data_IF_957632538985
#
_entry.id   IF_957632538985
#
_cell.length_a   1.000
_cell.length_b   1.000
_cell.length_c   1.000
_cell.angle_alpha   90.00
_cell.angle_beta   90.00
_cell.angle_gamma   90.00
#
_symmetry.space_group_name_H-M   'P 1'
#
loop_
_entity.id
_entity.type
_entity.pdbx_description
1 polymer ?
#
# COMPACT_ATOMS: atom_id res chain seq x y z
N UNK A 1 -46.88 13.70 -20.15
CA UNK A 1 -46.53 14.83 -19.31
C UNK A 1 -44.80 14.77 -19.38
N UNK A 2 -44.91 16.19 -19.32
CA UNK A 2 -43.35 16.56 -19.36
C UNK A 2 -42.48 15.93 -17.81
N UNK A 3 -43.38 15.69 -16.73
CA UNK A 3 -43.18 15.45 -15.54
C UNK A 3 -42.33 13.76 -15.63
N UNK A 4 -43.09 13.16 -16.51
CA UNK A 4 -43.09 11.65 -16.65
C UNK A 4 -41.95 11.59 -17.93
N UNK A 5 -41.58 12.20 -18.84
CA UNK A 5 -40.04 12.81 -19.42
C UNK A 5 -38.86 12.81 -18.41
N UNK A 6 -39.15 13.98 -17.90
CA UNK A 6 -38.03 14.53 -16.59
C UNK A 6 -38.00 13.21 -15.68
N UNK A 7 -38.66 12.56 -15.26
CA UNK A 7 -38.41 11.06 -14.67
C UNK A 7 -37.52 10.06 -15.57
N UNK A 8 -37.86 10.05 -16.37
CA UNK A 8 -37.18 8.92 -17.48
C UNK A 8 -36.01 9.31 -17.33
N UNK A 9 -35.68 10.60 -18.24
CA UNK A 9 -34.28 11.45 -18.01
C UNK A 9 -33.79 11.48 -16.74
N UNK A 10 -34.70 11.42 -15.48
CA UNK A 10 -33.52 11.67 -14.22
C UNK A 10 -33.25 9.84 -14.22
N UNK A 11 -33.97 8.80 -14.84
CA UNK A 11 -33.68 7.57 -14.48
C UNK A 11 -32.65 6.91 -15.38
N UNK A 12 -32.51 7.23 -16.00
CA UNK A 12 -31.18 7.78 -16.77
C UNK A 12 -30.10 8.45 -16.94
N UNK A 13 -30.28 9.59 -15.83
CA UNK A 13 -29.08 10.26 -14.98
C UNK A 13 -28.61 9.41 -13.72
N UNK A 14 -29.36 7.89 -13.67
CA UNK A 14 -28.30 6.84 -12.52
C UNK A 14 -27.34 7.05 -13.67
N UNK A 15 -26.45 7.66 -13.91
CA UNK A 15 -25.05 8.00 -14.69
C UNK A 15 -24.07 6.88 -13.40
N UNK A 16 -24.10 6.15 -13.95
CA UNK A 16 -22.78 5.03 -12.97
C UNK A 16 -21.37 6.20 -12.66
N UNK A 17 -21.39 6.77 -12.14
CA UNK A 17 -20.14 7.64 -11.96
C UNK A 17 -18.50 6.73 -11.83
N UNK A 18 -17.96 6.59 -13.25
CA UNK A 18 -17.28 5.96 -14.04
C UNK A 18 -16.41 6.97 -13.10
N UNK A 19 -15.16 6.66 -12.47
CA UNK A 19 -14.37 7.60 -12.08
C UNK A 19 -12.81 6.83 -12.57
N UNK A 20 -12.04 7.72 -13.50
CA UNK A 20 -10.66 7.35 -13.87
C UNK A 20 -9.70 6.88 -12.99
N UNK A 21 -9.16 5.16 -12.46
CA UNK A 21 -8.56 5.18 -11.20
C UNK A 21 -7.28 4.83 -11.68
N UNK A 22 -6.09 4.79 -11.26
CA UNK A 22 -4.95 4.48 -11.73
C UNK A 22 -4.51 3.70 -9.89
N UNK A 23 -4.34 2.14 -10.44
CA UNK A 23 -3.65 1.66 -9.45
C UNK A 23 -2.03 1.31 -9.38
N UNK A 24 -1.36 1.71 -8.75
CA UNK A 24 -0.15 0.94 -8.58
C UNK A 24 0.70 -0.20 -7.72
N UNK A 25 0.81 -0.99 -8.20
CA UNK A 25 0.98 -2.15 -8.06
C UNK A 25 2.61 -3.03 -7.72
N UNK A 26 3.32 -2.78 -6.92
CA UNK A 26 4.38 -3.13 -7.03
C UNK A 26 4.57 -4.82 -6.79
N UNK A 27 5.40 -4.98 -7.84
CA UNK A 27 5.29 -6.65 -8.08
C UNK A 27 5.88 -7.40 -7.22
N UNK A 28 6.46 -7.27 -5.82
CA UNK A 28 8.03 -8.37 -5.41
C UNK A 28 7.05 -9.36 -4.55
N UNK A 29 6.33 -9.71 -4.26
CA UNK A 29 5.65 -10.83 -3.28
C UNK A 29 3.86 -10.93 -3.49
N UNK A 30 3.44 -11.95 -3.42
CA UNK A 30 2.36 -12.57 -4.01
C UNK A 30 1.44 -12.08 -3.20
N UNK A 31 1.49 -11.81 -1.68
CA UNK A 31 -0.03 -10.67 -0.55
C UNK A 31 -0.05 -9.65 -1.36
N UNK A 32 1.01 -8.96 -1.58
CA UNK A 32 0.66 -7.24 -1.98
C UNK A 32 0.20 -7.30 -3.55
N UNK A 33 0.92 -8.47 -4.35
CA UNK A 33 0.30 -8.19 -5.79
C UNK A 33 -1.28 -8.94 -5.77
N UNK A 34 -1.40 -9.99 -4.86
CA UNK A 34 -2.74 -10.74 -5.46
C UNK A 34 -3.62 -9.55 -4.62
N UNK A 35 -3.58 -8.66 -3.32
CA UNK A 35 -4.71 -7.89 -2.73
C UNK A 35 -4.36 -6.70 -3.10
N UNK A 36 -3.56 -5.79 -4.14
CA UNK A 36 -3.73 -4.87 -5.13
C UNK A 36 -4.44 -5.25 -6.65
N UNK A 37 -4.45 -6.26 -6.84
CA UNK A 37 -5.00 -6.94 -8.34
C UNK A 37 -6.09 -7.09 -7.62
N UNK A 38 -6.75 -7.71 -6.76
CA UNK A 38 -8.04 -7.90 -6.12
C UNK A 38 -8.88 -6.58 -5.99
N UNK A 39 -8.10 -5.42 -5.23
CA UNK A 39 -8.83 -3.97 -4.78
C UNK A 39 -9.07 -3.61 -6.57
N UNK A 40 -8.20 -3.68 -7.50
CA UNK A 40 -8.28 -3.28 -8.84
C UNK A 40 -9.52 -3.90 -9.42
N UNK A 41 -9.76 -5.45 -9.33
CA UNK A 41 -10.47 -6.08 -10.00
C UNK A 41 -11.53 -5.61 -9.47
N UNK A 42 -12.07 -5.32 -8.06
CA UNK A 42 -12.99 -4.95 -7.44
C UNK A 42 -13.70 -3.33 -8.11
N UNK A 43 -12.87 -2.40 -8.35
CA UNK A 43 -13.26 -1.36 -9.01
C UNK A 43 -13.92 -1.33 -10.08
N UNK A 44 -13.12 -2.19 -11.04
CA UNK A 44 -13.84 -2.91 -12.60
C UNK A 44 -15.01 -3.39 -12.49
N UNK A 45 -15.35 -3.95 -11.44
CA UNK A 45 -16.68 -4.86 -11.23
C UNK A 45 -17.81 -4.04 -10.59
N UNK A 46 -17.08 -2.38 -9.90
CA UNK A 46 -18.30 -1.20 -9.49
C UNK A 46 -18.18 -0.42 -10.84
N UNK A 47 -17.66 -0.44 -11.97
CA UNK A 47 -17.52 0.30 -12.95
C UNK A 47 -16.73 1.40 -13.48
N UNK A 48 -15.89 1.34 -13.13
CA UNK A 48 -14.84 2.44 -12.93
C UNK A 48 -13.66 1.87 -13.89
N UNK A 49 -12.85 2.84 -14.80
CA UNK A 49 -11.96 2.76 -15.34
C UNK A 49 -10.25 2.61 -15.00
N UNK A 50 -10.11 1.73 -15.00
CA UNK A 50 -9.32 1.14 -13.76
C UNK A 50 -7.72 0.99 -15.01
N UNK A 51 -6.75 1.27 -14.64
CA UNK A 51 -5.68 1.40 -15.13
C UNK A 51 -4.58 0.85 -14.18
N UNK A 52 -3.92 -0.26 -14.39
CA UNK A 52 -2.46 -0.73 -13.32
C UNK A 52 -1.29 -0.51 -13.84
N UNK A 53 -0.51 0.63 -13.40
CA UNK A 53 0.67 0.71 -13.28
C UNK A 53 1.76 -0.74 -12.67
N UNK A 54 2.17 -1.33 -13.02
CA UNK A 54 3.14 -2.48 -12.91
C UNK A 54 4.21 -2.14 -12.33
N UNK A 55 5.01 -2.31 -11.60
CA UNK A 55 6.54 -2.29 -11.15
C UNK A 55 7.36 -3.88 -10.95
N UNK A 56 7.42 -3.79 -12.25
CA UNK A 56 8.27 -5.33 -11.40
C UNK A 56 9.42 -5.38 -11.34
N UNK A 57 9.62 -6.26 -10.25
CA UNK A 57 10.66 -6.42 -8.80
C UNK A 57 11.14 -8.00 -9.32
N UNK A 58 10.06 -9.07 -9.46
CA UNK A 58 10.00 -10.00 -9.95
C UNK A 58 8.75 -10.59 -10.46
N UNK A 59 9.71 -11.18 -11.50
CA UNK A 59 9.14 -10.87 -13.00
C UNK A 59 8.04 -12.21 -13.33
N UNK A 60 8.58 -13.29 -12.03
CA UNK A 60 8.00 -14.80 -12.09
C UNK A 60 6.49 -14.97 -11.21
N UNK A 61 6.23 -13.53 -10.66
CA UNK A 61 4.88 -13.31 -10.52
C UNK A 61 3.80 -12.89 -10.93
N UNK A 62 2.36 -13.39 -11.26
CA UNK A 62 1.42 -13.06 -11.82
C UNK A 62 0.90 -11.48 -11.21
N UNK A 63 -0.10 -11.24 -12.13
CA UNK A 63 -0.16 -9.69 -12.19
C UNK A 63 -0.86 -9.62 -11.13
N UNK A 64 -1.62 -10.04 -10.21
CA UNK A 64 -2.59 -10.34 -9.49
C UNK A 64 -4.12 -10.03 -9.86
N UNK A 65 -4.18 -9.03 -10.97
CA UNK A 65 -5.57 -8.55 -11.32
C UNK A 65 -5.83 -9.91 -12.57
N UNK A 66 -7.17 -10.18 -12.83
CA UNK A 66 -7.86 -10.97 -14.00
C UNK A 66 -8.51 -10.08 -14.82
N UNK A 67 -8.89 -8.94 -13.99
CA UNK A 67 -10.37 -7.88 -14.91
C UNK A 67 -9.76 -6.47 -15.35
N UNK A 68 -8.76 -5.89 -15.04
CA UNK A 68 -7.82 -4.72 -15.61
C UNK A 68 -7.26 -4.96 -16.86
N UNK A 69 -7.89 -4.41 -17.81
CA UNK A 69 -7.81 -4.31 -19.34
C UNK A 69 -6.57 -3.29 -19.97
N UNK A 70 -6.18 -2.36 -19.02
CA UNK A 70 -5.56 -1.27 -19.43
C UNK A 70 -3.72 -1.56 -18.42
N UNK A 71 -3.00 -2.04 -18.72
CA UNK A 71 -1.61 -2.34 -18.06
C UNK A 71 -0.75 -1.92 -18.82
N UNK A 72 0.18 -0.97 -17.40
CA UNK A 72 1.38 -0.24 -17.79
C UNK A 72 2.57 -0.93 -16.86
N UNK A 73 3.61 -1.84 -17.50
CA UNK A 73 4.57 -2.51 -16.92
C UNK A 73 5.76 -1.73 -17.25
N UNK A 74 6.20 -1.19 -16.09
CA UNK A 74 7.82 -1.13 -15.80
C UNK A 74 8.31 -2.41 -15.47
N UNK A 75 9.52 -3.12 -16.06
CA UNK A 75 10.09 -4.07 -16.06
C UNK A 75 11.47 -4.01 -15.14
N UNK A 76 12.12 -5.15 -14.88
CA UNK A 76 12.44 -5.19 -13.73
C UNK A 76 13.72 -4.82 -13.80
N UNK A 77 14.41 -3.77 -12.59
CA UNK A 77 15.72 -3.01 -12.95
C UNK A 77 16.71 -3.92 -12.54
N UNK A 78 17.72 -3.44 -12.99
CA UNK A 78 19.42 -4.77 -12.49
C UNK A 78 19.47 -4.71 -11.25
N UNK A 79 19.65 -5.47 -10.62
CA UNK A 79 20.01 -5.39 -8.90
C UNK A 79 18.31 -4.80 -8.33
N UNK A 80 17.48 -5.14 -8.54
CA UNK A 80 16.36 -4.84 -7.98
C UNK A 80 15.91 -6.21 -7.58
N UNK A 81 16.18 -7.06 -7.29
CA UNK A 81 16.01 -8.66 -6.90
C UNK A 81 16.42 -8.83 -5.84
N UNK A 82 17.19 -7.94 -4.98
CA UNK A 82 17.15 -8.51 -3.64
C UNK A 82 16.17 -8.71 -2.49
N UNK A 83 15.16 -7.89 -2.66
CA UNK A 83 13.95 -8.95 -2.04
C UNK A 83 14.10 -10.10 -1.98
N UNK A 84 13.54 -10.93 -3.35
CA UNK A 84 13.55 -12.10 -3.89
C UNK A 84 14.90 -13.37 -3.02
N UNK A 85 15.84 -12.64 -2.88
CA UNK A 85 17.01 -13.45 -2.01
C UNK A 85 17.06 -12.94 -0.28
N UNK A 86 16.09 -12.13 -0.18
CA UNK A 86 16.21 -11.88 1.47
C UNK A 86 15.02 -12.73 2.06
N UNK A 87 14.17 -12.79 1.59
CA UNK A 87 13.02 -13.17 2.13
C UNK A 87 13.59 -14.99 2.27
N UNK A 88 14.17 -14.97 3.83
CA UNK A 88 14.10 -16.25 4.39
C UNK A 88 12.74 -16.32 5.32
N UNK A 89 12.80 -17.87 5.12
CA UNK A 89 11.98 -17.89 6.57
C UNK A 89 12.35 -17.55 7.77
N UNK A 90 13.20 -17.76 8.45
CA UNK A 90 14.09 -17.33 9.49
C UNK A 90 13.66 -15.93 9.48
N UNK A 91 13.19 -15.29 8.82
CA UNK A 91 12.65 -13.51 9.13
C UNK A 91 11.52 -13.46 9.76
N UNK A 92 10.72 -14.44 9.36
CA UNK A 92 9.38 -14.20 9.57
C UNK A 92 9.13 -14.63 11.08
N UNK A 93 9.98 -15.68 11.60
CA UNK A 93 10.27 -16.61 12.98
C UNK A 93 10.43 -15.22 14.08
N UNK A 94 11.95 -14.59 13.54
CA UNK A 94 12.24 -13.85 13.97
C UNK A 94 11.81 -12.37 14.66
N UNK A 95 10.61 -11.72 13.63
CA UNK A 95 9.62 -10.91 13.58
C UNK A 95 8.95 -11.49 14.58
N UNK A 96 8.39 -12.95 14.82
CA UNK A 96 7.63 -13.40 15.59
C UNK A 96 7.92 -13.61 17.30
N UNK A 97 9.52 -13.85 17.24
CA UNK A 97 9.64 -13.60 19.11
C UNK A 97 9.89 -12.45 19.71
N UNK A 98 10.07 -11.28 18.76
CA UNK A 98 10.06 -9.49 18.85
C UNK A 98 11.24 -9.40 19.98
N UNK A 99 12.49 -10.46 19.66
CA UNK A 99 13.63 -10.50 20.55
C UNK A 99 14.65 -9.45 19.64
N UNK A 100 15.60 -8.55 20.40
CA UNK A 100 16.28 -7.62 20.07
C UNK A 100 16.91 -7.71 19.14
N UNK A 101 17.64 -9.36 18.99
CA UNK A 101 18.52 -10.07 17.76
C UNK A 101 17.73 -9.45 16.67
N UNK A 102 16.23 -10.47 16.80
CA UNK A 102 14.97 -10.27 15.39
C UNK A 102 15.13 -8.84 15.18
N UNK A 103 14.45 -7.92 15.91
CA UNK A 103 14.60 -6.46 15.46
C UNK A 103 15.51 -5.91 14.64
N UNK A 104 17.06 -6.25 14.76
CA UNK A 104 17.70 -5.67 14.36
C UNK A 104 17.46 -6.61 13.09
N UNK A 105 17.40 -7.89 12.87
CA UNK A 105 17.51 -8.38 11.69
C UNK A 105 16.08 -7.54 10.99
N UNK A 106 15.61 -7.14 11.39
CA UNK A 106 14.30 -6.64 10.71
C UNK A 106 14.60 -5.14 9.86
N UNK A 107 15.53 -4.30 10.70
CA UNK A 107 16.08 -2.82 9.91
C UNK A 107 17.24 -3.63 8.97
N UNK A 108 17.96 -4.71 8.96
CA UNK A 108 18.97 -5.12 8.10
C UNK A 108 18.19 -5.45 7.07
N UNK A 109 17.03 -6.10 7.03
CA UNK A 109 16.03 -6.63 5.86
C UNK A 109 15.38 -5.22 4.87
N UNK A 110 14.75 -4.31 6.15
CA UNK A 110 14.47 -3.12 5.92
C UNK A 110 15.68 -2.68 4.83
N UNK A 111 16.76 -2.58 4.87
CA UNK A 111 17.80 -1.97 4.21
C UNK A 111 18.03 -2.71 2.91
N UNK A 112 18.05 -4.13 2.57
CA UNK A 112 17.79 -4.65 1.36
C UNK A 112 16.81 -4.52 0.60
N UNK A 113 15.58 -4.47 1.46
CA UNK A 113 14.33 -3.69 0.66
C UNK A 113 14.17 -2.40 0.30
N UNK A 114 15.14 -1.63 0.73
CA UNK A 114 15.32 -0.08 0.21
C UNK A 114 15.78 0.22 -1.18
N UNK A 115 17.01 -0.93 -1.04
CA UNK A 115 17.63 -0.84 -2.35
C UNK A 115 17.27 -1.38 -3.38
N UNK A 116 16.38 -1.93 -2.93
CA UNK A 116 15.46 -2.70 -4.36
C UNK A 116 14.32 -1.97 -4.62
N UNK A 117 13.68 -1.50 -3.86
CA UNK A 117 12.38 -0.55 -4.01
C UNK A 117 13.06 1.04 -4.70
N UNK A 118 14.07 1.40 -4.27
CA UNK A 118 14.88 2.77 -5.01
C UNK A 118 15.16 2.76 -6.12
N UNK A 119 15.90 1.40 -6.35
CA UNK A 119 16.31 1.24 -7.98
C UNK A 119 15.30 0.97 -8.86
N UNK A 120 13.92 0.03 -8.50
CA UNK A 120 13.09 0.17 -9.00
C UNK A 120 12.48 1.46 -9.65
N UNK A 121 12.27 1.96 -8.34
CA UNK A 121 11.05 3.06 -8.66
C UNK A 121 12.12 4.44 -9.02
N UNK A 122 13.49 4.51 -9.56
CA UNK A 122 14.34 5.43 -10.13
C UNK A 122 14.18 4.66 -11.69
N UNK A 123 13.90 3.72 -12.53
CA UNK A 123 14.03 3.14 -13.38
C UNK A 123 12.82 3.49 -13.83
N UNK A 124 11.83 3.12 -13.03
CA UNK A 124 10.14 3.79 -13.41
C UNK A 124 9.95 5.02 -13.63
N UNK A 125 10.65 6.34 -12.63
CA UNK A 125 10.72 7.50 -13.02
C UNK A 125 11.66 7.92 -14.06
N UNK A 126 12.42 6.57 -14.29
CA UNK A 126 13.45 7.28 -15.65
C UNK A 126 12.92 6.58 -16.95
N UNK A 127 11.48 6.18 -17.13
CA UNK A 127 11.42 5.10 -18.33
C UNK A 127 10.71 6.25 -19.25
N UNK A 128 11.24 6.63 -20.60
CA UNK A 128 11.25 7.63 -21.15
C UNK A 128 9.33 8.10 -21.48
N UNK A 129 8.98 9.00 -21.02
CA UNK A 129 7.55 9.18 -21.52
C UNK A 129 6.35 9.03 -20.71
N UNK A 130 6.75 7.73 -19.68
CA UNK A 130 6.14 7.20 -18.46
C UNK A 130 4.89 8.70 -17.77
N UNK A 131 6.03 9.20 -17.03
CA UNK A 131 5.39 10.29 -16.30
C UNK A 131 4.72 11.42 -17.13
N UNK A 132 5.00 11.69 -18.10
CA UNK A 132 4.18 12.64 -19.09
C UNK A 132 2.90 12.23 -19.44
N UNK A 133 2.61 10.96 -19.80
CA UNK A 133 1.62 10.14 -20.16
C UNK A 133 0.60 9.74 -19.29
N UNK A 134 1.19 9.47 -17.51
CA UNK A 134 0.70 9.76 -16.61
C UNK A 134 -0.34 10.73 -16.38
N UNK A 135 0.26 11.69 -16.38
CA UNK A 135 0.13 13.32 -16.28
C UNK A 135 -1.50 13.65 -17.57
N UNK A 136 -0.28 13.58 -18.87
CA UNK A 136 -1.61 13.69 -19.75
C UNK A 136 -3.09 12.79 -19.50
N UNK A 137 -3.42 11.44 -18.87
CA UNK A 137 -4.02 10.65 -18.37
C UNK A 137 -5.45 11.21 -17.52
N UNK A 138 -4.88 12.32 -16.64
CA UNK A 138 -5.90 13.04 -15.80
C UNK A 138 -6.27 12.28 -14.30
N UNK A 139 -5.83 11.25 -13.89
CA UNK A 139 -6.66 10.42 -13.03
C UNK A 139 -7.70 10.83 -12.24
N UNK A 140 -8.39 10.50 -11.62
CA UNK A 140 -9.47 11.16 -10.72
C UNK A 140 -8.88 10.73 -9.03
N UNK A 141 -8.23 9.38 -9.18
CA UNK A 141 -7.64 8.83 -8.15
C UNK A 141 -6.21 7.68 -8.38
N UNK A 142 -5.37 8.29 -7.36
CA UNK A 142 -3.85 7.04 -7.39
C UNK A 142 -4.39 6.38 -6.05
N UNK A 143 -4.41 5.11 -6.29
CA UNK A 143 -4.85 3.93 -5.16
C UNK A 143 -3.32 3.43 -5.35
N UNK A 144 -2.34 3.75 -4.08
CA UNK A 144 -0.87 3.04 -4.30
C UNK A 144 -0.70 2.29 -3.14
N UNK A 145 0.11 1.35 -3.17
CA UNK A 145 0.54 0.35 -1.90
C UNK A 145 1.50 1.50 -1.28
N UNK A 146 1.16 0.86 0.26
CA UNK A 146 2.29 1.80 1.10
C UNK A 146 3.22 1.27 2.00
N UNK A 147 3.68 0.20 1.68
CA UNK A 147 5.10 -0.50 1.44
C UNK A 147 6.34 0.03 0.57
N UNK A 148 5.96 -0.22 -1.07
CA UNK A 148 6.95 0.59 -1.93
C UNK A 148 5.79 2.14 -1.98
N UNK A 149 7.29 3.33 -1.30
CA UNK A 149 5.93 4.92 -1.93
C UNK A 149 6.39 5.11 -2.92
N UNK A 150 6.80 3.82 -3.89
CA UNK A 150 7.47 5.12 -5.31
C UNK A 150 5.89 5.54 -5.77
N UNK A 151 5.04 5.10 -5.77
CA UNK A 151 3.48 5.28 -6.02
C UNK A 151 3.02 6.38 -5.49
N UNK A 152 3.08 6.22 -3.73
CA UNK A 152 2.95 7.56 -3.23
C UNK A 152 3.56 9.11 -3.71
N UNK A 153 4.97 8.37 -4.39
CA UNK A 153 5.78 9.62 -4.69
C UNK A 153 5.28 10.02 -6.34
N UNK A 154 5.18 9.40 -6.99
CA UNK A 154 4.00 9.32 -8.42
C UNK A 154 2.69 10.51 -8.15
N UNK A 155 2.02 10.66 -6.59
CA UNK A 155 1.04 11.34 -6.74
C UNK A 155 1.35 12.59 -7.22
N UNK A 156 2.47 13.04 -6.34
CA UNK A 156 2.96 14.22 -6.44
C UNK A 156 3.05 14.63 -7.95
N UNK A 157 3.68 14.33 -8.67
CA UNK A 157 3.99 14.46 -10.27
C UNK A 157 2.83 14.28 -11.24
N UNK A 158 1.92 13.65 -10.89
CA UNK A 158 1.17 13.33 -11.60
C UNK A 158 -0.41 14.43 -11.17
N UNK A 159 -0.58 14.57 -10.19
CA UNK A 159 -1.29 15.51 -9.50
C UNK A 159 -2.90 14.66 -9.51
N UNK A 160 -3.47 13.69 -9.25
CA UNK A 160 -4.97 13.05 -9.08
C UNK A 160 -5.26 13.95 -8.06
N UNK A 161 -6.57 14.24 -7.98
CA UNK A 161 -7.88 14.60 -7.34
C UNK A 161 -7.72 13.89 -6.22
N UNK A 162 -7.41 12.54 -5.85
CA UNK A 162 -7.11 12.00 -4.60
C UNK A 162 -6.22 10.92 -4.78
N UNK A 163 -5.38 10.84 -3.79
CA UNK A 163 -4.32 9.90 -3.19
C UNK A 163 -4.68 9.08 -2.25
N UNK A 164 -5.05 7.55 -2.45
CA UNK A 164 -5.66 6.54 -1.59
C UNK A 164 -4.20 5.25 -0.94
N UNK A 165 -3.35 6.00 -0.52
CA UNK A 165 -2.49 4.59 -0.14
C UNK A 165 -3.48 3.47 0.58
N UNK A 166 -2.46 2.51 0.45
CA UNK A 166 -3.50 1.18 0.75
C UNK A 166 -2.06 0.00 1.09
N UNK A 167 -2.52 -0.76 2.68
CA UNK A 167 -1.29 -1.33 3.43
C UNK A 167 -1.99 -2.61 3.03
N UNK A 168 -1.03 -3.32 2.18
CA UNK A 168 -1.41 -5.15 1.75
C UNK A 168 -1.04 -5.48 2.83
N UNK A 169 -0.48 -4.99 4.14
CA UNK A 169 -0.43 -6.19 5.46
C UNK A 169 -0.58 -5.60 6.04
N UNK A 170 -0.09 -4.70 7.31
CA UNK A 170 -0.05 -3.95 8.45
C UNK A 170 0.15 -2.02 8.20
N UNK A 171 -0.38 -1.63 8.82
CA UNK A 171 -0.14 0.29 8.45
C UNK A 171 1.12 0.36 9.51
N UNK A 172 2.34 0.87 8.41
CA UNK A 172 3.75 1.23 8.74
C UNK A 172 3.25 2.91 9.37
N UNK A 173 3.93 3.18 10.27
CA UNK A 173 3.98 4.48 11.13
C UNK A 173 2.64 5.75 11.30
N UNK A 174 1.49 4.52 11.61
CA UNK A 174 0.80 5.71 12.43
C UNK A 174 0.34 6.96 12.30
N UNK A 175 1.72 7.43 13.23
CA UNK A 175 1.42 9.01 13.09
C UNK A 175 1.80 9.79 11.32
N UNK A 176 1.77 9.46 10.86
CA UNK A 176 2.05 9.56 9.13
C UNK A 176 0.68 9.99 8.77
N UNK A 177 -0.30 9.21 9.25
CA UNK A 177 -1.92 9.76 9.38
C UNK A 177 -2.69 10.07 10.05
N UNK A 178 -1.96 11.08 11.43
CA UNK A 178 -2.65 11.66 12.20
C UNK A 178 -2.81 10.50 13.56
N UNK A 179 -2.21 9.42 13.78
CA UNK A 179 -2.50 8.22 14.94
C UNK A 179 -1.57 8.56 15.37
N UNK A 180 -2.22 8.99 16.67
CA UNK A 180 -0.38 8.94 17.80
C UNK A 180 -0.57 7.97 18.44
N UNK A 181 0.83 7.43 18.79
CA UNK A 181 1.23 6.27 19.56
C UNK A 181 1.12 6.46 21.26
N UNK A 182 0.10 5.51 21.68
CA UNK A 182 0.07 6.09 23.61
C UNK A 182 1.39 4.69 23.59
N UNK A 183 1.59 5.12 24.90
CA UNK A 183 2.91 4.34 25.66
C UNK A 183 1.83 3.66 26.92
N UNK A 184 0.58 3.64 26.82
CA UNK A 184 -0.35 2.83 27.82
C UNK A 184 -1.15 1.92 26.92
N UNK A 185 -1.41 1.91 25.83
CA UNK A 185 -2.69 1.08 25.07
C UNK A 185 -1.07 0.43 24.06
N UNK A 186 -1.16 -0.62 24.17
CA UNK A 186 -0.32 -1.48 23.04
C UNK A 186 -0.23 -0.94 21.57
N UNK A 187 0.53 -0.08 20.68
CA UNK A 187 0.11 -0.17 19.29
C UNK A 187 0.92 -0.34 18.29
N UNK A 188 2.00 -1.45 18.84
CA UNK A 188 2.71 -2.37 17.95
C UNK A 188 2.29 -3.27 16.84
N UNK A 189 2.38 -3.03 15.64
CA UNK A 189 1.75 -3.95 14.98
C UNK A 189 2.15 -5.66 15.08
N UNK A 190 3.24 -5.41 15.63
CA UNK A 190 4.33 -6.88 15.70
C UNK A 190 3.55 -8.10 17.08
N UNK A 191 3.34 -6.89 18.14
CA UNK A 191 2.72 -7.65 19.47
C UNK A 191 1.18 -8.57 18.94
N UNK A 192 0.61 -9.49 19.73
CA UNK A 192 -0.44 -9.51 20.51
C UNK A 192 -0.95 -8.82 20.89
N UNK A 193 -1.90 -8.07 20.30
CA UNK A 193 -2.66 -6.62 21.01
C UNK A 193 -3.43 -6.64 22.39
N UNK A 194 -2.30 -7.69 23.19
CA UNK A 194 -3.08 -7.50 24.65
C UNK A 194 -2.37 -6.54 25.18
N UNK A 195 -3.25 -6.13 26.28
CA UNK A 195 -2.79 -4.83 27.18
C UNK A 195 -1.50 -5.39 28.23
N UNK A 196 -0.59 -4.45 28.32
CA UNK A 196 0.48 -5.15 28.55
C UNK A 196 0.62 -5.77 30.04
N UNK A 197 0.61 -7.01 30.39
CA UNK A 197 0.06 -7.97 31.36
C UNK A 197 1.73 -8.04 32.15
N UNK A 198 2.64 -7.51 31.87
CA UNK A 198 3.89 -7.23 32.57
C UNK A 198 5.29 -6.29 32.33
N UNK A 199 5.75 -6.00 33.45
CA UNK A 199 6.56 -4.53 33.20
C UNK A 199 7.52 -4.91 31.60
N UNK A 200 7.86 -6.46 31.55
CA UNK A 200 8.61 -6.94 30.35
C UNK A 200 8.07 -6.46 28.84
N UNK A 201 6.47 -6.86 29.07
CA UNK A 201 5.63 -6.73 27.70
C UNK A 201 6.25 -4.66 27.80
N UNK A 202 5.47 -4.32 28.54
CA UNK A 202 5.76 -2.73 28.62
C UNK A 202 7.09 -2.13 28.12
N UNK A 203 8.30 -2.80 28.05
CA UNK A 203 9.68 -2.69 27.86
C UNK A 203 10.14 -2.66 26.26
N UNK A 204 9.19 -3.92 26.37
CA UNK A 204 9.36 -4.45 25.00
C UNK A 204 8.40 -3.31 23.86
N UNK A 205 7.59 -2.90 24.46
CA UNK A 205 6.55 -1.95 23.48
C UNK A 205 7.33 -0.70 23.41
N UNK A 206 7.99 -0.45 24.69
CA UNK A 206 8.91 1.27 24.39
C UNK A 206 10.04 0.99 23.08
N UNK A 207 10.85 0.08 23.29
CA UNK A 207 11.48 -0.56 22.45
C UNK A 207 11.20 -0.73 20.98
N UNK A 208 10.39 -1.31 20.74
CA UNK A 208 9.33 -1.27 19.62
C UNK A 208 9.16 0.19 18.93
N UNK A 209 8.64 1.08 19.92
CA UNK A 209 8.27 2.67 19.27
C UNK A 209 9.26 3.37 19.23
N UNK A 210 10.52 3.00 19.86
CA UNK A 210 11.71 3.35 19.11
C UNK A 210 12.06 2.73 17.74
N UNK A 211 11.94 1.82 17.79
CA UNK A 211 12.88 0.91 16.34
C UNK A 211 11.96 1.19 15.31
N UNK A 212 10.30 1.02 15.54
CA UNK A 212 9.52 1.44 14.28
C UNK A 212 10.63 2.89 13.32
N UNK A 213 9.96 3.76 13.86
CA UNK A 213 11.08 5.20 13.21
C UNK A 213 12.36 4.77 12.01
N UNK A 214 12.96 3.99 12.79
CA UNK A 214 14.38 3.84 12.17
C UNK A 214 13.82 2.37 11.04
N UNK A 215 13.24 1.49 11.21
CA UNK A 215 12.79 0.38 10.54
C UNK A 215 11.98 1.77 9.24
N UNK A 216 11.40 2.44 9.23
CA UNK A 216 10.42 3.13 8.26
C UNK A 216 11.44 3.84 7.78
N UNK A 217 12.04 4.71 8.31
CA UNK A 217 13.46 5.96 7.58
C UNK A 217 14.03 4.77 6.68
N UNK A 218 14.59 4.07 6.66
CA UNK A 218 15.50 2.86 6.48
C UNK A 218 15.01 2.63 4.78
N UNK A 219 13.84 1.90 5.09
CA UNK A 219 12.88 1.49 4.42
C UNK A 219 12.79 2.89 2.88
N UNK A 220 12.60 3.99 3.41
CA UNK A 220 11.98 5.51 2.77
C UNK A 220 12.97 6.48 2.18
N UNK A 221 14.05 6.70 3.56
CA UNK A 221 14.74 7.71 3.19
C UNK A 221 15.99 7.63 1.41
N UNK A 222 15.98 5.94 1.17
CA UNK A 222 16.88 6.42 -0.02
C UNK A 222 15.72 6.32 -1.10
N UNK A 223 14.27 6.00 -0.94
CA UNK A 223 13.28 6.40 -1.83
C UNK A 223 13.31 8.02 -1.78
N UNK A 224 12.83 8.53 -1.06
CA UNK A 224 13.05 10.08 -1.14
C UNK A 224 13.79 10.41 -1.95
N UNK A 225 15.37 9.91 -1.63
CA UNK A 225 16.48 10.61 -2.49
C UNK A 225 15.99 10.40 -3.67
N UNK A 226 15.71 9.36 -4.10
CA UNK A 226 15.30 9.30 -5.86
C UNK A 226 14.53 10.46 -6.18
N UNK A 227 12.76 10.47 -5.97
CA UNK A 227 12.52 11.72 -6.31
C UNK A 227 13.34 13.05 -5.84
N UNK A 228 14.18 13.35 -4.85
CA UNK A 228 14.81 14.62 -4.39
C UNK A 228 16.21 14.63 -5.68
N UNK A 229 16.19 13.80 -6.25
CA UNK A 229 17.09 13.67 -7.50
C UNK A 229 16.87 13.93 -8.65
N UNK A 230 15.71 13.16 -8.70
CA UNK A 230 15.25 13.56 -10.39
C UNK A 230 14.23 14.56 -10.43
N UNK A 231 13.32 14.76 -9.76
CA UNK A 231 12.24 15.69 -9.40
C UNK A 231 12.68 16.46 -8.51
N UNK A 232 13.23 17.32 -8.17
CA UNK A 232 13.60 18.40 -7.05
C UNK A 232 12.19 19.44 -6.75
N UNK A 233 11.86 19.15 -5.37
CA UNK A 233 10.77 20.09 -5.03
C UNK A 233 9.59 19.06 -4.79
N UNK A 234 9.24 18.02 -5.02
CA UNK A 234 8.62 16.90 -4.31
C UNK A 234 8.90 16.47 -2.90
N UNK A 235 7.30 16.80 -2.05
CA UNK A 235 7.10 16.95 -0.92
C UNK A 235 7.62 15.53 -0.09
N UNK A 236 8.19 15.62 0.99
CA UNK A 236 8.25 14.31 1.81
C UNK A 236 7.39 13.39 1.24
N UNK A 237 7.66 12.19 1.62
CA UNK A 237 6.31 11.01 1.64
C UNK A 237 5.57 10.88 2.66
N UNK A 238 6.33 11.21 4.06
CA UNK A 238 5.48 11.64 5.54
C UNK A 238 4.24 12.75 4.84
N UNK A 239 4.38 14.01 4.30
CA UNK A 239 3.79 14.96 3.40
C UNK A 239 2.72 14.72 3.17
N UNK A 240 2.79 13.42 2.04
CA UNK A 240 2.07 12.94 0.84
C UNK A 240 1.04 12.31 1.51
N UNK A 241 1.57 11.44 2.35
CA UNK A 241 0.64 10.23 3.38
C UNK A 241 -0.10 11.11 3.93
N UNK A 242 0.34 12.09 4.85
CA UNK A 242 -0.01 13.33 5.76
C UNK A 242 -1.93 14.03 5.46
N UNK A 243 -1.66 14.30 4.09
CA UNK A 243 -2.39 15.00 3.00
C UNK A 243 -3.02 13.92 2.38
N UNK A 244 -2.92 12.33 2.36
CA UNK A 244 -4.12 11.63 1.76
C UNK A 244 -5.21 11.73 1.85
N UNK A 245 -6.20 11.20 1.12
CA UNK A 245 -7.79 11.25 1.94
C UNK A 245 -8.38 10.48 2.76
N UNK A 246 -7.82 9.20 1.90
CA UNK A 246 -7.92 8.25 3.16
C UNK A 246 -7.02 7.10 2.91
N UNK A 247 -6.65 6.13 3.76
CA UNK A 247 -5.83 4.96 3.97
C UNK A 247 -6.50 3.89 3.85
N UNK A 248 -6.62 2.78 3.29
CA UNK A 248 -7.05 1.38 3.42
C UNK A 248 -5.72 0.57 3.92
N UNK A 249 -6.39 -0.01 4.92
CA UNK A 249 -5.61 -1.08 5.33
C UNK A 249 -6.02 -2.80 5.24
N UNK A 250 -5.55 -3.71 5.02
CA UNK A 250 -6.10 -5.24 5.15
C UNK A 250 -5.84 -5.87 6.24
N UNK A 251 -6.93 -4.53 7.43
CA UNK A 251 -6.97 -4.88 8.29
C UNK A 251 -8.78 -5.86 8.82
N UNK A 252 -9.42 -6.46 9.40
CA UNK A 252 -10.25 -6.80 9.63
C UNK A 252 -10.61 -6.13 10.88
N UNK A 253 -12.01 -5.97 11.80
CA UNK A 253 -12.01 -4.92 12.84
C UNK A 253 -12.95 -6.36 13.96
N UNK A 254 -13.06 -7.46 13.22
CA UNK A 254 -13.43 -8.46 14.18
C UNK A 254 -12.46 -9.36 14.53
N UNK A 255 -11.47 -9.39 13.67
CA UNK A 255 -10.89 -10.96 13.75
C UNK A 255 -8.98 -10.29 14.11
N UNK A 256 -8.91 -8.55 13.60
CA UNK A 256 -7.47 -8.17 14.09
C UNK A 256 -7.74 -7.32 15.60
N UNK A 257 -6.36 -7.23 16.29
CA UNK A 257 -6.23 -6.84 17.30
C UNK A 257 -6.50 -5.36 17.54
N UNK A 258 -7.37 -4.90 18.77
CA UNK A 258 -7.93 -4.13 18.88
C UNK A 258 -6.37 -2.78 18.56
N UNK A 259 -6.62 -1.59 17.81
CA UNK A 259 -5.41 -0.66 17.79
C UNK A 259 -6.31 0.61 17.86
N UNK A 260 -5.41 2.21 17.91
CA UNK A 260 -5.97 3.14 17.57
C UNK A 260 -6.11 3.35 16.35
N UNK A 261 -7.15 3.61 16.03
CA UNK A 261 -7.62 4.37 14.66
C UNK A 261 -8.38 5.39 15.03
N UNK A 262 -8.93 5.88 13.54
CA UNK A 262 -9.84 7.35 13.09
C UNK A 262 -10.12 7.27 12.02
N UNK A 263 -11.40 7.85 11.53
CA UNK A 263 -11.96 7.86 10.39
C UNK A 263 -11.09 7.64 8.57
N UNK A 264 -10.02 8.85 9.01
CA UNK A 264 -9.08 8.02 8.06
C UNK A 264 -8.70 6.33 7.05
N UNK A 265 -8.79 5.59 8.72
CA UNK A 265 -8.42 4.69 8.64
C UNK A 265 -9.65 3.63 7.98
N UNK A 266 -9.80 3.36 6.74
CA UNK A 266 -10.43 2.17 6.15
C UNK A 266 -10.25 1.08 6.20
N UNK A 267 -10.21 0.08 7.09
CA UNK A 267 -10.48 -1.18 6.89
C UNK A 267 -11.02 -1.91 5.76
N UNK A 268 -10.21 -2.80 4.99
CA UNK A 268 -11.16 -3.55 4.01
C UNK A 268 -10.49 -5.12 3.97
N UNK A 269 -9.69 -5.66 4.88
CA UNK A 269 -9.32 -6.86 5.01
C UNK A 269 -10.50 -8.10 4.55
N UNK A 270 -10.13 -8.84 4.35
CA UNK A 270 -10.96 -10.22 3.33
C UNK A 270 -11.14 -9.69 2.15
N UNK A 271 -11.05 -8.80 1.33
CA UNK A 271 -11.21 -8.38 -0.40
C UNK A 271 -10.83 -9.66 -1.02
N UNK A 272 -9.46 -10.38 -1.10
CA UNK A 272 -8.60 -11.55 -0.81
C UNK A 272 -9.81 -12.73 -1.43
N UNK A 273 -10.95 -12.70 -0.37
CA UNK A 273 -11.68 -14.12 -0.20
C UNK A 273 -12.47 -14.23 -1.34
N UNK A 274 -12.34 -15.81 -2.10
CA UNK A 274 -13.50 -15.66 -2.59
C UNK A 274 -14.89 -15.43 -2.05
N UNK A 275 -16.00 -15.48 -2.81
CA UNK A 275 -17.44 -15.62 -2.19
C UNK A 275 -17.91 -17.44 -1.77
N UNK A 276 -17.91 -17.58 -0.49
CA UNK A 276 -18.56 -18.98 -0.07
C UNK A 276 -19.07 -19.72 -1.44
N UNK A 277 -18.80 -20.66 -1.86
CA UNK A 277 -19.50 -21.72 -2.65
C UNK A 277 -20.86 -22.58 -2.28
N UNK A 278 -22.05 -22.42 -2.62
CA UNK A 278 -22.93 -23.55 -1.84
C UNK A 278 -22.20 -24.65 -1.76
N UNK A 279 -22.40 -25.39 -0.16
CA UNK A 279 -22.21 -26.83 -0.21
C UNK A 279 -22.92 -27.81 -1.32
N UNK A 280 -21.96 -28.56 -1.90
CA UNK A 280 -22.97 -29.73 -2.70
C UNK A 280 -23.97 -30.35 -1.77
N UNK A 281 -25.03 -30.48 -2.22
CA UNK A 281 -26.20 -31.19 -1.27
C UNK A 281 -25.46 -32.89 -1.36
N UNK A 282 -25.16 -33.31 -0.39
CA UNK A 282 -24.41 -35.20 -0.41
C UNK A 282 -25.73 -35.84 -0.56
#
# INVERSE_FOLDING_TARGET
SPMRLLLIILLFFKCAHSYKILVYIPKFAISHISFMGKLADTLVDAGHDVTALISEMDADLPDGTIKVTKIIRVPPAQNADHMRKSVERSIIEEMRHCSVTGLMTVVQNAYHNSVSFSVQCRTLLSTPGLIEQLKQDEYDALIAESFDHCGVGISHLISPRALIPVSSTFLYNLPHFGVHYSFTTEPSTFVDGRFHTSLSSRITTIYLLLLFPAFYNTMNDPLQRVFDDLYPGTPSISSLLSNAAVIFSNTDPLIDFARPSIAKIVPIGGIGIPSPQPLEDV
#
